data_IF_629104162240
#
_entry.id   IF_629104162240
#
_cell.length_a   1.000
_cell.length_b   1.000
_cell.length_c   1.000
_cell.angle_alpha   90.00
_cell.angle_beta   90.00
_cell.angle_gamma   90.00
#
_symmetry.space_group_name_H-M   'P 1'
#
loop_
_entity.id
_entity.type
_entity.pdbx_description
1 polymer ?
#
# COMPACT_ATOMS: atom_id res chain seq x y z
N UNK A 1 -13.64 4.53 7.77
CA UNK A 1 -12.93 3.17 7.82
C UNK A 1 -11.20 3.47 7.29
N UNK A 2 -10.56 3.06 8.08
CA UNK A 2 -9.47 3.94 7.95
C UNK A 2 -8.59 5.30 7.28
N UNK A 3 -9.35 5.88 8.46
CA UNK A 3 -9.09 7.34 8.11
C UNK A 3 -7.92 7.83 7.67
N UNK A 4 -7.85 8.46 6.59
CA UNK A 4 -6.11 8.72 6.41
C UNK A 4 -5.68 9.12 7.20
N UNK A 5 -5.74 10.49 8.51
CA UNK A 5 -5.21 10.82 9.53
C UNK A 5 -6.80 11.02 10.83
N UNK A 6 -6.18 10.47 11.71
CA UNK A 6 -7.06 10.21 12.83
C UNK A 6 -7.79 11.43 13.68
N UNK A 7 -6.73 12.39 13.12
CA UNK A 7 -7.09 14.05 13.35
C UNK A 7 -8.53 14.10 12.82
N UNK A 8 -8.82 13.45 12.15
CA UNK A 8 -10.22 14.07 11.23
C UNK A 8 -11.16 13.67 11.85
N UNK A 9 -11.40 12.83 12.80
CA UNK A 9 -12.21 12.55 13.74
C UNK A 9 -12.74 13.72 14.87
N UNK A 10 -11.57 14.91 15.11
CA UNK A 10 -11.95 16.05 16.21
C UNK A 10 -12.88 17.15 15.35
N UNK A 11 -12.85 16.81 13.71
CA UNK A 11 -13.17 17.87 13.26
C UNK A 11 -15.11 17.88 13.12
N UNK A 12 -15.34 16.76 13.80
CA UNK A 12 -16.75 16.57 13.93
C UNK A 12 -17.40 16.95 15.14
N UNK A 13 -18.66 17.75 15.05
CA UNK A 13 -19.25 17.73 16.27
C UNK A 13 -20.51 16.61 16.74
N UNK A 14 -20.27 15.84 15.99
CA UNK A 14 -21.11 14.41 15.87
C UNK A 14 -20.37 13.05 16.60
N UNK A 15 -20.72 12.09 16.76
CA UNK A 15 -19.98 10.81 17.06
C UNK A 15 -19.41 10.35 15.88
N UNK A 16 -18.39 10.05 15.65
CA UNK A 16 -17.39 9.42 14.48
C UNK A 16 -16.59 8.05 14.99
N UNK A 17 -17.06 7.05 14.88
CA UNK A 17 -16.25 5.46 14.47
C UNK A 17 -14.96 5.51 13.00
N UNK A 18 -14.00 5.64 13.65
CA UNK A 18 -12.58 5.16 12.77
C UNK A 18 -12.56 3.09 13.03
N UNK A 19 -13.51 2.65 12.25
CA UNK A 19 -13.17 1.59 12.41
C UNK A 19 -11.61 1.24 11.00
N UNK A 20 -11.17 0.17 11.67
CA UNK A 20 -9.74 -0.22 10.84
C UNK A 20 -10.11 -1.79 10.17
N UNK A 21 -9.60 -1.95 8.98
CA UNK A 21 -9.35 -2.86 8.24
C UNK A 21 -8.28 -3.72 8.47
N UNK A 22 -7.58 -3.36 9.27
CA UNK A 22 -6.09 -4.21 10.03
C UNK A 22 -6.31 -6.09 10.40
N UNK A 23 -7.81 -5.80 11.16
CA UNK A 23 -7.41 -7.59 11.56
C UNK A 23 -7.83 -8.21 10.86
N UNK A 24 -8.79 -7.98 9.56
CA UNK A 24 -8.95 -8.40 8.64
C UNK A 24 -8.09 -8.94 7.47
N UNK A 25 -6.90 -7.87 7.27
CA UNK A 25 -6.31 -7.83 6.79
C UNK A 25 -4.76 -8.74 7.40
N UNK A 26 -5.07 -8.86 8.66
CA UNK A 26 -3.61 -9.66 9.53
C UNK A 26 -4.31 -11.18 9.72
N UNK A 27 -5.66 -11.59 9.25
CA UNK A 27 -6.29 -12.69 9.14
C UNK A 27 -6.04 -13.73 7.55
N UNK A 28 -6.09 -12.34 6.91
CA UNK A 28 -5.54 -12.73 5.64
C UNK A 28 -4.37 -13.16 4.95
N UNK A 29 -3.48 -12.40 5.53
CA UNK A 29 -1.88 -12.67 5.21
C UNK A 29 -1.79 -14.21 6.07
N UNK A 30 -1.68 -14.12 7.43
CA UNK A 30 -1.51 -15.36 8.14
C UNK A 30 -2.53 -17.19 7.06
N UNK A 31 -3.44 -16.74 6.77
CA UNK A 31 -3.76 -17.53 5.96
C UNK A 31 -3.43 -18.11 4.29
N UNK A 32 -3.01 -17.39 3.98
CA UNK A 32 -2.88 -17.22 2.52
C UNK A 32 -1.28 -17.02 2.27
N UNK A 33 -0.37 -16.42 2.79
CA UNK A 33 1.05 -16.14 3.17
C UNK A 33 2.12 -16.54 3.77
N UNK A 34 3.25 -16.92 3.31
CA UNK A 34 4.07 -17.62 4.33
C UNK A 34 4.85 -16.01 5.13
N UNK A 35 4.24 -15.96 6.01
CA UNK A 35 4.35 -14.72 7.06
C UNK A 35 6.02 -15.43 6.80
N UNK A 36 7.15 -15.59 7.19
CA UNK A 36 8.29 -15.93 7.56
C UNK A 36 9.48 -14.87 6.47
N UNK A 37 8.88 -15.57 5.42
CA UNK A 37 9.60 -14.58 4.52
C UNK A 37 8.43 -13.88 3.53
N UNK A 38 7.98 -12.53 4.32
CA UNK A 38 7.34 -11.44 3.96
C UNK A 38 7.49 -10.37 4.56
N UNK A 39 7.69 -9.06 4.29
CA UNK A 39 8.24 -7.81 4.68
C UNK A 39 7.03 -7.00 4.33
N UNK A 40 6.45 -5.74 5.24
CA UNK A 40 5.51 -5.40 5.13
C UNK A 40 6.59 -3.51 4.92
N UNK A 41 5.78 -2.96 3.43
CA UNK A 41 6.68 -2.23 3.03
C UNK A 41 5.60 -0.98 3.17
N UNK A 42 6.04 0.14 3.94
CA UNK A 42 5.62 1.60 3.91
C UNK A 42 5.98 2.57 2.84
N UNK A 43 4.77 3.58 2.24
CA UNK A 43 5.36 4.51 0.95
C UNK A 43 6.18 5.57 1.38
N UNK A 44 6.19 5.89 2.87
CA UNK A 44 6.92 6.86 3.71
C UNK A 44 6.63 6.77 5.14
N UNK A 45 7.65 7.55 5.88
CA UNK A 45 7.48 7.76 7.45
C UNK A 45 6.05 8.14 8.00
N UNK A 46 5.15 8.46 7.31
CA UNK A 46 3.73 8.77 7.79
C UNK A 46 2.77 7.61 7.80
N UNK A 47 3.03 6.53 6.69
CA UNK A 47 2.52 5.67 6.98
C UNK A 47 3.26 4.30 7.58
N UNK A 48 4.50 4.78 8.12
CA UNK A 48 5.26 3.67 8.98
C UNK A 48 4.82 2.96 10.31
N UNK A 49 3.70 4.03 10.82
CA UNK A 49 3.16 3.24 11.92
C UNK A 49 2.43 2.10 11.64
N UNK A 50 1.47 2.10 10.81
CA UNK A 50 0.40 1.34 10.64
C UNK A 50 1.35 0.02 10.34
N UNK A 51 2.41 0.37 8.86
CA UNK A 51 2.58 -0.66 8.63
C UNK A 51 4.10 -1.49 10.00
N UNK A 52 4.52 -0.94 10.45
CA UNK A 52 4.81 -1.17 11.67
C UNK A 52 4.19 -2.01 12.68
N UNK A 53 2.79 -1.43 12.81
CA UNK A 53 1.55 -2.03 13.46
C UNK A 53 1.15 -3.26 13.00
N UNK A 54 1.21 -3.77 11.77
CA UNK A 54 0.76 -5.48 11.00
C UNK A 54 2.17 -5.82 11.07
N UNK A 55 3.37 -4.91 10.83
CA UNK A 55 4.46 -6.27 11.06
C UNK A 55 4.96 -6.43 12.30
N UNK A 56 4.73 -6.06 13.29
CA UNK A 56 5.29 -6.50 14.68
C UNK A 56 4.01 -7.81 15.09
N UNK A 57 2.61 -7.65 14.46
CA UNK A 57 1.39 -8.29 14.73
C UNK A 57 1.98 -9.67 13.79
N UNK A 58 2.43 -9.67 13.00
CA UNK A 58 3.02 -10.72 12.02
C UNK A 58 4.43 -11.00 12.38
N UNK A 59 4.95 -10.82 13.53
CA UNK A 59 6.51 -11.20 13.21
C UNK A 59 7.21 -11.14 12.37
N UNK A 60 7.01 -9.88 11.51
CA UNK A 60 7.70 -10.43 10.31
C UNK A 60 8.28 -8.70 9.76
N UNK A 61 9.36 -8.75 9.13
CA UNK A 61 10.45 -7.29 8.62
C UNK A 61 9.61 -6.25 8.21
N UNK A 62 9.96 -4.98 8.18
CA UNK A 62 9.22 -4.27 7.97
C UNK A 62 10.17 -2.91 6.67
N UNK A 63 9.98 -2.84 5.86
CA UNK A 63 10.77 -2.02 5.17
C UNK A 63 9.75 -0.35 4.60
N UNK A 64 10.66 0.18 4.61
CA UNK A 64 9.86 1.56 4.13
C UNK A 64 10.81 2.89 2.75
N UNK A 65 9.39 3.67 2.31
CA UNK A 65 10.61 4.36 1.37
C UNK A 65 11.03 5.51 1.90
N UNK A 66 12.08 6.10 1.66
CA UNK A 66 12.39 7.70 2.51
C UNK A 66 12.82 8.21 1.20
N UNK A 67 12.30 9.52 0.97
CA UNK A 67 12.47 10.29 0.78
C UNK A 67 13.58 11.47 0.84
N UNK A 68 14.89 11.48 0.54
CA UNK A 68 15.86 12.27 0.89
C UNK A 68 15.47 13.41 -0.22
N UNK A 69 15.48 14.76 1.33
CA UNK A 69 15.77 15.82 -0.08
C UNK A 69 17.02 17.15 0.57
N UNK A 70 17.96 17.26 -0.35
CA UNK A 70 18.76 17.74 0.14
C UNK A 70 18.43 19.54 0.38
N UNK A 71 17.36 19.80 -0.26
CA UNK A 71 16.81 21.77 0.10
C UNK A 71 15.27 21.34 -0.04
N UNK A 72 14.32 22.02 0.46
CA UNK A 72 12.97 22.10 0.15
C UNK A 72 13.03 22.65 -1.60
N UNK A 73 12.27 21.85 -2.09
CA UNK A 73 11.84 22.25 -3.74
C UNK A 73 12.83 21.29 -5.06
N UNK A 74 14.12 20.99 -3.96
CA UNK A 74 14.88 19.92 -4.64
C UNK A 74 14.57 18.46 -4.71
N UNK A 75 14.28 18.05 -5.94
CA UNK A 75 14.18 16.35 -5.83
C UNK A 75 15.10 15.85 -5.38
N UNK A 76 15.17 15.09 -4.55
CA UNK A 76 15.88 14.23 -4.22
C UNK A 76 15.88 12.67 -4.53
N UNK A 77 16.49 12.01 -3.93
CA UNK A 77 16.72 10.46 -4.38
C UNK A 77 15.00 9.65 -3.29
N UNK A 78 14.59 8.91 -4.00
CA UNK A 78 14.11 7.48 -3.39
C UNK A 78 15.05 6.35 -3.18
N UNK A 79 14.78 6.36 -1.51
CA UNK A 79 15.44 4.94 -1.11
C UNK A 79 15.06 4.22 -0.44
N UNK A 80 14.58 2.82 -0.81
CA UNK A 80 14.55 1.84 -0.45
C UNK A 80 14.63 1.46 1.07
N UNK A 81 14.67 1.57 2.36
CA UNK A 81 15.12 1.46 3.78
C UNK A 81 14.47 0.08 4.58
N UNK A 82 15.22 -1.03 4.12
CA UNK A 82 15.30 -2.46 4.68
C UNK A 82 15.29 -3.53 3.75
N UNK A 83 15.18 -4.74 3.94
CA UNK A 83 15.97 -5.85 2.95
C UNK A 83 14.11 -6.34 2.64
N UNK A 84 14.37 -6.13 1.45
CA UNK A 84 13.16 -7.18 0.56
C UNK A 84 13.71 -8.00 -0.78
N UNK A 85 14.66 -8.34 -0.46
CA UNK A 85 15.35 -9.20 -1.43
C UNK A 85 14.99 -10.59 -1.12
N UNK A 86 14.39 -11.45 -2.15
CA UNK A 86 14.21 -12.68 -2.02
C UNK A 86 12.86 -12.89 -1.29
N UNK A 87 12.11 -11.90 -0.81
CA UNK A 87 10.87 -11.60 0.06
C UNK A 87 9.58 -11.19 -0.51
N UNK A 88 8.54 -12.27 0.01
CA UNK A 88 7.44 -11.79 -0.61
C UNK A 88 7.17 -9.98 0.38
N UNK A 89 7.00 -9.11 -0.81
CA UNK A 89 6.54 -7.93 -0.35
C UNK A 89 5.23 -7.38 -0.13
N UNK A 90 4.65 -6.86 0.87
CA UNK A 90 3.37 -7.08 1.53
C UNK A 90 3.14 -5.26 1.18
N UNK A 91 2.14 -4.68 0.48
CA UNK A 91 1.96 -3.25 0.59
C UNK A 91 0.51 -3.33 0.57
N UNK A 92 0.73 -2.61 1.75
CA UNK A 92 -1.03 -2.08 2.27
C UNK A 92 -1.32 -0.55 2.10
N UNK A 93 -1.69 0.54 1.10
CA UNK A 93 -2.11 1.48 0.89
C UNK A 93 -3.50 1.64 0.00
N UNK A 94 -3.78 2.58 -0.06
CA UNK A 94 -5.16 3.51 -0.77
C UNK A 94 -4.60 4.64 -1.42
N UNK A 95 -3.49 5.67 -1.27
CA UNK A 95 -2.91 6.12 -2.18
C UNK A 95 -2.27 5.36 -3.46
N UNK A 96 -2.63 5.96 -5.00
CA UNK A 96 -2.20 5.29 -6.09
C UNK A 96 -1.02 5.57 -6.71
N UNK A 97 -0.28 6.88 -6.53
CA UNK A 97 0.73 7.13 -6.63
C UNK A 97 1.88 6.44 -5.94
N UNK A 98 1.86 6.13 -4.78
CA UNK A 98 2.08 5.65 -3.41
C UNK A 98 2.54 4.30 -3.80
N UNK A 99 1.17 3.69 -4.81
CA UNK A 99 1.39 2.38 -4.58
C UNK A 99 2.70 2.10 -5.53
N UNK A 100 2.56 2.48 -7.10
CA UNK A 100 3.02 2.63 -7.81
C UNK A 100 4.90 2.97 -7.32
N UNK A 101 4.93 3.41 -6.75
CA UNK A 101 6.26 3.78 -6.38
C UNK A 101 6.58 2.99 -5.96
N UNK A 102 6.15 2.41 -4.43
CA UNK A 102 6.56 0.97 -4.18
C UNK A 102 6.70 -0.20 -4.60
N UNK A 103 5.53 0.03 -5.72
CA UNK A 103 6.08 -1.48 -6.52
C UNK A 103 7.24 -1.12 -7.29
N UNK A 104 7.92 -0.24 -8.26
CA UNK A 104 9.03 -0.20 -8.93
C UNK A 104 9.74 -0.38 -7.68
N UNK A 105 10.09 0.43 -6.60
CA UNK A 105 10.97 0.54 -5.52
C UNK A 105 11.19 -1.23 -5.09
N UNK A 106 10.40 -2.19 -4.67
CA UNK A 106 10.16 -3.17 -5.02
C UNK A 106 10.91 -4.20 -5.86
N UNK A 107 10.82 -4.21 -6.92
CA UNK A 107 11.09 -4.31 -8.35
C UNK A 107 12.61 -4.26 -8.43
N UNK A 108 12.65 -3.19 -7.90
CA UNK A 108 14.27 -2.99 -8.43
C UNK A 108 15.18 -3.31 -6.97
N UNK A 109 14.50 -3.35 -5.92
CA UNK A 109 15.38 -4.48 -4.81
C UNK A 109 15.25 -5.81 -5.33
N UNK A 110 14.86 -6.42 -6.41
CA UNK A 110 14.60 -7.81 -6.26
C UNK A 110 13.88 -8.47 -5.26
N UNK A 111 12.66 -7.97 -5.00
CA UNK A 111 11.48 -8.71 -4.18
C UNK A 111 10.95 -10.17 -4.86
N UNK A 112 11.00 -11.43 -4.61
CA UNK A 112 10.70 -12.08 -4.76
C UNK A 112 9.24 -12.32 -5.67
N UNK A 113 8.46 -11.72 -4.91
CA UNK A 113 6.63 -11.41 -5.40
C UNK A 113 6.17 -10.30 -4.57
N UNK A 114 5.39 -9.27 -5.33
CA UNK A 114 4.99 -8.12 -4.37
C UNK A 114 3.15 -8.59 -4.39
N UNK A 115 2.90 -8.10 -3.15
CA UNK A 115 1.31 -8.71 -2.86
C UNK A 115 0.83 -7.46 -2.27
N UNK A 116 -0.28 -6.86 -2.98
CA UNK A 116 -0.78 -5.42 -2.87
C UNK A 116 -2.26 -5.84 -2.39
N UNK A 117 -2.38 -5.35 -1.10
CA UNK A 117 -3.33 -5.11 -0.11
C UNK A 117 -4.27 -3.72 0.14
N UNK A 118 -5.30 -3.85 -1.39
CA UNK A 118 -6.14 -2.55 -1.36
C UNK A 118 -7.05 -2.60 -0.71
N UNK A 119 -7.83 -1.80 0.60
CA UNK A 119 -8.60 -1.50 1.36
C UNK A 119 -10.07 -0.74 0.48
N UNK A 120 -8.90 0.09 -0.52
CA UNK A 120 -10.33 0.64 -1.62
C UNK A 120 -9.50 0.52 -3.36
N UNK A 121 -10.04 0.25 -3.62
CA UNK A 121 -9.64 -0.11 -5.18
C UNK A 121 -10.20 1.12 -5.55
N UNK A 122 -9.14 2.20 -6.39
CA UNK A 122 -9.23 3.52 -6.77
C UNK A 122 -9.75 3.82 -7.84
N UNK A 123 -10.85 3.28 -8.32
CA UNK A 123 -11.72 3.26 -9.54
C UNK A 123 -13.31 4.56 -9.42
N UNK A 124 -13.46 5.22 -10.59
CA UNK A 124 -14.99 5.66 -10.39
C UNK A 124 -15.85 5.50 -10.29
N UNK A 125 -16.73 4.77 -11.44
CA UNK A 125 -18.05 4.52 -11.34
C UNK A 125 -18.32 3.60 -12.69
N UNK A 126 -16.82 2.87 -13.64
CA UNK A 126 -17.53 2.26 -14.69
C UNK A 126 -16.26 0.70 -14.22
N UNK A 127 -17.06 0.35 -13.46
CA UNK A 127 -16.85 -1.41 -13.22
C UNK A 127 -17.51 -2.16 -14.14
N UNK A 128 -18.34 -2.06 -15.28
CA UNK A 128 -19.30 -2.39 -15.86
C UNK A 128 -19.69 -1.72 -17.37
N UNK A 129 -19.05 -2.69 -18.13
CA UNK A 129 -19.91 -2.10 -19.92
C UNK A 129 -21.06 -1.85 -19.79
N UNK A 130 -21.46 -0.84 -19.03
CA UNK A 130 -22.74 -0.32 -19.82
C UNK A 130 -23.59 -0.23 -21.22
N UNK A 131 -22.67 -0.34 -21.86
CA UNK A 131 -22.89 0.34 -23.69
C UNK A 131 -21.62 0.10 -24.15
N UNK A 132 -21.72 -0.69 -25.84
CA UNK A 132 -20.74 -1.10 -26.66
C UNK A 132 -19.80 0.34 -26.68
N UNK A 133 -18.24 -0.17 -26.56
CA UNK A 133 -17.05 0.75 -26.52
C UNK A 133 -17.00 1.80 -25.62
N UNK A 134 -17.92 1.18 -24.41
CA UNK A 134 -17.67 2.24 -23.34
C UNK A 134 -16.31 1.56 -22.12
N UNK A 135 -15.30 2.58 -22.13
CA UNK A 135 -14.45 2.12 -21.37
C UNK A 135 -14.65 1.76 -19.82
N UNK A 136 -13.41 0.82 -19.02
CA UNK A 136 -14.09 0.26 -17.99
C UNK A 136 -12.77 0.71 -17.31
N UNK A 137 -12.59 1.53 -16.53
CA UNK A 137 -12.21 2.20 -15.50
C UNK A 137 -10.92 1.54 -14.37
N UNK A 138 -12.25 0.37 -13.80
CA UNK A 138 -11.26 -0.31 -13.36
C UNK A 138 -10.64 -1.53 -14.03
N UNK A 139 -11.45 -1.79 -14.99
CA UNK A 139 -9.91 -2.91 -15.70
C UNK A 139 -8.97 -1.84 -16.21
N UNK A 140 -9.01 -0.89 -16.23
CA UNK A 140 -7.63 -0.13 -16.78
C UNK A 140 -6.92 -0.03 -15.69
N UNK A 141 -7.14 0.10 -14.47
CA UNK A 141 -6.44 0.41 -12.97
C UNK A 141 -5.76 -0.93 -12.74
N UNK A 142 -6.68 -2.04 -12.76
CA UNK A 142 -6.23 -3.34 -12.89
C UNK A 142 -5.02 -3.46 -13.76
N UNK A 143 -5.42 -3.72 -15.05
CA UNK A 143 -4.03 -3.18 -16.36
C UNK A 143 -2.80 -2.40 -15.91
N UNK A 144 -2.93 -1.47 -14.96
CA UNK A 144 -1.84 -0.59 -14.58
C UNK A 144 -0.37 -1.02 -13.78
N UNK A 145 -1.56 -1.75 -12.69
CA UNK A 145 -1.01 -2.15 -11.43
C UNK A 145 -0.27 -3.77 -11.90
N UNK A 146 -0.97 -4.50 -12.58
CA UNK A 146 -0.33 -5.54 -13.31
C UNK A 146 1.09 -5.24 -14.00
N UNK A 147 1.07 -4.39 -15.20
CA UNK A 147 2.14 -3.90 -16.24
C UNK A 147 3.28 -3.16 -14.43
N UNK A 148 2.94 -2.67 -13.71
CA UNK A 148 4.09 -2.25 -12.48
C UNK A 148 4.52 -3.09 -11.84
N UNK A 149 3.83 -4.53 -12.13
CA UNK A 149 4.66 -5.80 -11.89
C UNK A 149 4.13 -6.49 -10.31
N UNK A 150 2.69 -6.36 -9.91
CA UNK A 150 2.12 -7.39 -8.97
C UNK A 150 1.35 -8.19 -9.73
#
# INVERSE_FOLDING_TARGET
>A
MDLHASQIQGFFNVPVDNLYAEPSILHWIRKNLDVENTVIVSPDAGGAKRATSIADRLNTAFALIHKERPRPNVVGRMVLVGDVQDKVAIIVNDGLMELFIMISACRSASARRITIILPNFPYGRQDKKDKSRAPISAKLMAKMLEVSGC
#
